data_IF_281334430005
#
_entry.id   IF_281334430005
#
_cell.length_a   1.000
_cell.length_b   1.000
_cell.length_c   1.000
_cell.angle_alpha   90.00
_cell.angle_beta   90.00
_cell.angle_gamma   90.00
#
_symmetry.space_group_name_H-M   'P 1'
#
loop_
_entity.id
_entity.type
_entity.pdbx_description
1 polymer ?
#
# COMPACT_ATOMS: atom_id res chain seq x y z
N UNK A 1 7.57 -27.40 0.98
CA UNK A 1 7.43 -27.41 0.06
C UNK A 1 6.33 -25.82 -0.63
N UNK A 2 6.79 -25.17 -0.34
CA UNK A 2 6.00 -24.14 -0.78
C UNK A 2 5.50 -24.47 -2.07
N UNK A 3 4.43 -24.57 -2.41
CA UNK A 3 4.10 -24.87 -4.41
C UNK A 3 3.68 -23.30 -4.36
N UNK A 4 4.72 -22.97 -5.73
CA UNK A 4 4.70 -22.33 -6.28
C UNK A 4 3.69 -22.04 -7.73
N UNK A 5 2.27 -21.08 -6.86
CA UNK A 5 1.54 -21.01 -8.17
C UNK A 5 2.01 -20.17 -9.09
N UNK A 6 1.23 -21.02 -10.60
CA UNK A 6 1.25 -19.91 -11.38
C UNK A 6 0.76 -18.68 -11.73
N UNK A 7 1.12 -17.57 -12.21
CA UNK A 7 0.32 -16.15 -11.87
C UNK A 7 -0.86 -16.07 -12.71
N UNK A 8 -1.31 -16.95 -13.33
CA UNK A 8 -2.85 -17.12 -13.37
C UNK A 8 -3.55 -18.00 -12.85
N UNK A 9 -2.94 -19.12 -11.96
CA UNK A 9 -4.19 -19.56 -10.39
C UNK A 9 -4.11 -18.35 -9.50
N UNK A 10 -2.44 -17.42 -9.31
CA UNK A 10 -2.96 -16.33 -8.86
C UNK A 10 -3.72 -15.67 -9.19
N UNK A 11 -4.05 -15.20 -9.97
CA UNK A 11 -5.43 -14.30 -10.06
C UNK A 11 -6.59 -14.80 -10.09
N UNK A 12 -7.02 -16.11 -9.79
CA UNK A 12 -8.12 -16.65 -9.60
C UNK A 12 -8.06 -17.31 -8.02
N UNK A 13 -7.04 -17.61 -7.68
CA UNK A 13 -7.33 -18.24 -6.18
C UNK A 13 -6.38 -17.40 -4.75
N UNK A 14 -5.55 -16.62 -5.02
CA UNK A 14 -4.94 -15.73 -3.99
C UNK A 14 -6.14 -14.65 -3.40
N UNK A 15 -6.00 -14.48 -2.48
CA UNK A 15 -6.21 -13.68 -1.63
C UNK A 15 -7.75 -14.03 -0.76
N UNK A 16 -8.03 -15.03 -0.79
CA UNK A 16 -9.16 -15.71 -0.31
C UNK A 16 -8.91 -17.74 -0.25
N UNK A 17 -9.18 -17.71 0.91
CA UNK A 17 -8.94 -19.49 1.29
C UNK A 17 -10.52 -19.55 2.26
N UNK A 18 -11.12 -20.47 1.69
CA UNK A 18 -12.82 -20.34 2.06
C UNK A 18 -12.17 -21.53 3.17
N UNK A 19 -12.85 -21.46 4.68
CA UNK A 19 -13.48 -22.99 5.52
C UNK A 19 -13.97 -23.41 4.66
N UNK A 20 -14.53 -24.32 5.87
CA UNK A 20 -15.09 -25.43 5.69
C UNK A 20 -16.59 -24.88 5.69
N UNK A 21 -17.83 -24.89 4.94
CA UNK A 21 -19.28 -23.96 5.00
C UNK A 21 -19.02 -22.96 4.46
N UNK A 22 -17.46 -21.90 4.03
CA UNK A 22 -18.16 -20.93 3.25
C UNK A 22 -18.15 -21.04 2.01
N UNK A 23 -18.30 -20.23 1.55
CA UNK A 23 -18.37 -19.34 -0.08
C UNK A 23 -16.89 -19.80 -1.05
N UNK A 24 -16.84 -20.40 -2.13
CA UNK A 24 -15.80 -20.06 -2.89
C UNK A 24 -15.09 -18.98 -3.32
N UNK A 25 -16.02 -18.08 -3.54
CA UNK A 25 -16.11 -16.73 -3.77
C UNK A 25 -16.25 -15.66 -2.56
N UNK A 26 -15.08 -14.87 -2.20
CA UNK A 26 -15.23 -13.83 -1.19
C UNK A 26 -16.82 -13.21 -1.13
N UNK A 27 -17.88 -13.31 -0.25
CA UNK A 27 -19.07 -12.46 -0.16
C UNK A 27 -18.47 -10.86 -0.02
N UNK A 28 -18.93 -9.60 -0.81
CA UNK A 28 -18.94 -8.75 -0.57
C UNK A 28 -19.70 -7.81 1.00
N UNK A 29 -18.98 -7.39 2.12
CA UNK A 29 -18.97 -6.85 3.41
C UNK A 29 -19.47 -5.45 2.88
N UNK A 30 -20.87 -5.31 2.57
CA UNK A 30 -20.46 -3.56 3.20
C UNK A 30 -21.25 -3.37 4.21
N UNK A 31 -20.34 -3.70 5.15
CA UNK A 31 -20.70 -2.93 6.78
C UNK A 31 -19.65 -2.39 7.10
N UNK A 32 -20.39 -1.20 7.84
CA UNK A 32 -19.15 0.07 8.94
C UNK A 32 -18.44 -1.12 9.55
N UNK A 33 -19.31 -1.67 10.09
CA UNK A 33 -19.14 -2.16 11.69
C UNK A 33 -19.19 -3.76 11.92
N UNK A 34 -18.40 -4.34 12.93
CA UNK A 34 -18.55 -5.45 12.86
C UNK A 34 -19.43 -6.39 14.12
N UNK A 35 -19.79 -7.32 14.51
CA UNK A 35 -20.12 -7.74 15.56
C UNK A 35 -19.21 -7.77 16.44
N UNK A 36 -18.94 -8.51 17.77
CA UNK A 36 -18.11 -8.43 18.82
C UNK A 36 -18.90 -8.80 19.87
N UNK A 37 -18.43 -9.69 20.71
CA UNK A 37 -18.80 -10.51 21.88
C UNK A 37 -19.39 -9.72 22.96
N UNK A 38 -18.08 -9.45 23.56
CA UNK A 38 -17.68 -8.31 24.70
C UNK A 38 -16.96 -7.40 24.46
N UNK A 39 -17.60 -6.33 25.70
CA UNK A 39 -16.51 -5.39 25.70
C UNK A 39 -15.16 -5.53 25.64
N UNK A 40 -14.75 -6.18 26.45
CA UNK A 40 -13.41 -6.58 26.55
C UNK A 40 -13.07 -7.11 25.06
N UNK A 41 -13.69 -7.91 24.60
CA UNK A 41 -12.98 -8.04 23.08
C UNK A 41 -12.66 -7.02 22.29
N UNK A 42 -13.89 -6.45 22.20
CA UNK A 42 -13.43 -4.69 21.86
C UNK A 42 -12.19 -4.17 22.38
N UNK A 43 -12.60 -3.81 23.29
CA UNK A 43 -10.84 -3.44 23.64
C UNK A 43 -9.60 -3.87 23.16
N UNK A 44 -9.46 -5.09 23.67
CA UNK A 44 -8.21 -5.72 22.82
C UNK A 44 -7.98 -5.53 21.06
N UNK A 45 -9.23 -5.40 20.52
CA UNK A 45 -9.40 -5.50 19.19
C UNK A 45 -8.71 -3.78 18.77
N UNK A 46 -9.28 -2.94 19.77
CA UNK A 46 -8.33 -1.25 19.43
C UNK A 46 -7.53 -1.34 20.11
N UNK A 47 -6.72 -2.24 20.65
CA UNK A 47 -5.37 -2.20 21.56
C UNK A 47 -4.51 -2.68 20.81
N UNK A 48 -4.98 -3.31 19.73
CA UNK A 48 -4.74 -4.40 18.44
C UNK A 48 -3.69 -5.65 19.27
N UNK A 49 -4.03 -5.79 20.24
CA UNK A 49 -4.17 -7.25 20.95
C UNK A 49 -4.61 -8.27 20.82
N UNK A 50 -5.36 -8.11 19.64
CA UNK A 50 -6.41 -9.66 19.73
C UNK A 50 -6.39 -8.86 18.20
N UNK A 51 -6.50 -10.18 16.79
CA UNK A 51 -7.42 -9.86 15.26
C UNK A 51 -8.73 -10.42 15.12
N UNK A 52 -9.13 -9.07 13.90
CA UNK A 52 -10.74 -9.45 13.78
C UNK A 52 -11.07 -7.99 13.17
N UNK A 53 -12.02 -8.03 12.62
CA UNK A 53 -12.68 -6.87 12.24
C UNK A 53 -13.80 -5.58 13.20
N UNK A 54 -13.65 -5.40 13.23
CA UNK A 54 -14.68 -3.90 13.89
C UNK A 54 -15.11 -2.83 13.21
N UNK A 55 -14.11 -2.20 12.50
CA UNK A 55 -14.63 -1.26 11.48
C UNK A 55 -14.05 -1.01 10.33
N UNK A 56 -14.82 -0.88 9.27
CA UNK A 56 -13.80 -1.21 7.65
C UNK A 56 -13.14 -0.15 7.62
N UNK A 57 -13.15 1.12 8.12
CA UNK A 57 -11.67 1.87 7.54
C UNK A 57 -10.73 1.53 8.06
N UNK A 58 -10.78 0.62 9.23
CA UNK A 58 -9.31 0.10 9.49
C UNK A 58 -9.03 -1.48 8.67
N UNK A 59 -9.97 -2.31 8.36
CA UNK A 59 -10.31 -3.26 8.27
C UNK A 59 -11.27 -3.87 7.52
N UNK A 60 -11.48 -4.65 6.48
CA UNK A 60 -12.97 -4.82 5.71
C UNK A 60 -12.58 -6.64 5.07
N UNK A 61 -12.77 -7.57 5.15
CA UNK A 61 -12.81 -8.66 4.56
C UNK A 61 -12.67 -8.81 3.08
N UNK A 62 -13.41 -7.71 2.25
CA UNK A 62 -13.26 -7.83 0.91
C UNK A 62 -12.03 -6.84 0.61
N UNK A 63 -11.68 -5.85 1.21
CA UNK A 63 -10.69 -5.13 0.86
C UNK A 63 -9.12 -5.77 1.11
N UNK A 64 -9.42 -6.30 2.07
CA UNK A 64 -8.00 -7.47 2.45
C UNK A 64 -7.90 -8.44 1.81
N UNK A 65 -9.04 -9.13 1.15
CA UNK A 65 -8.83 -10.16 0.21
C UNK A 65 -8.50 -10.26 -1.15
N UNK A 66 -8.72 -8.28 -1.30
CA UNK A 66 -8.20 -8.19 -2.78
C UNK A 66 -6.74 -7.31 -2.60
N UNK A 67 -6.37 -7.24 -1.68
CA UNK A 67 -4.92 -6.27 -1.35
C UNK A 67 -4.27 -7.70 -1.04
N UNK A 68 -4.06 -8.62 -0.29
CA UNK A 68 -3.60 -10.22 -0.37
C UNK A 68 -3.40 -10.41 -2.27
N UNK A 69 -4.52 -10.68 -2.71
CA UNK A 69 -4.61 -10.90 -4.10
C UNK A 69 -3.23 -10.20 -4.99
N UNK A 70 -3.56 -8.68 -4.66
CA UNK A 70 -2.18 -8.15 -5.46
C UNK A 70 -0.81 -7.94 -4.79
N UNK A 71 -0.77 -7.90 -3.28
CA UNK A 71 0.15 -8.63 -2.99
C UNK A 71 1.00 -10.14 -3.58
N UNK A 72 0.12 -11.32 -3.48
CA UNK A 72 0.69 -11.93 -4.25
C UNK A 72 1.15 -12.22 -5.90
N UNK A 73 0.23 -11.13 -6.67
CA UNK A 73 1.16 -10.88 -7.90
C UNK A 73 1.68 -10.42 -7.97
N UNK A 74 2.34 -9.11 -7.01
CA UNK A 74 3.56 -8.29 -7.03
C UNK A 74 4.84 -8.92 -6.85
N UNK A 75 4.43 -10.54 -5.63
CA UNK A 75 5.26 -10.76 -4.90
C UNK A 75 6.08 -9.94 -3.91
N UNK A 76 4.78 -8.93 -3.71
CA UNK A 76 4.89 -7.75 -2.41
C UNK A 76 4.59 -8.79 -0.53
N UNK A 77 5.23 -8.01 0.33
CA UNK A 77 5.01 -8.71 1.59
C UNK A 77 3.41 -8.55 1.99
N UNK A 78 2.79 -7.15 1.05
CA UNK A 78 1.69 -6.71 1.63
C UNK A 78 0.92 -5.65 1.01
N UNK A 79 -0.29 -5.54 0.89
CA UNK A 79 -0.98 -4.28 0.22
C UNK A 79 -1.99 -3.88 0.93
N UNK A 80 -2.12 -2.44 0.71
CA UNK A 80 -3.39 -1.03 0.74
C UNK A 80 -3.67 -0.50 -0.33
N UNK A 81 -5.34 -0.65 0.10
CA UNK A 81 -5.64 -0.41 -0.79
C UNK A 81 -6.36 1.24 -0.98
N UNK A 82 -6.22 1.75 -1.75
CA UNK A 82 -6.89 3.17 -1.19
C UNK A 82 -7.97 3.63 -2.96
N UNK A 83 -8.17 5.10 -2.46
CA UNK A 83 -9.49 5.84 -3.00
C UNK A 83 -9.28 6.24 -4.62
N UNK A 84 -7.75 6.17 -5.09
CA UNK A 84 -7.31 6.53 -6.26
C UNK A 84 -6.11 6.09 -6.22
N UNK A 85 -5.24 6.15 -7.59
CA UNK A 85 -3.52 6.00 -7.76
C UNK A 85 -2.97 7.32 -7.28
N UNK A 86 -3.99 8.42 -7.18
CA UNK A 86 -2.89 9.65 -6.72
C UNK A 86 -2.77 9.67 -4.58
N UNK A 87 -3.64 8.83 -4.27
CA UNK A 87 -3.57 8.50 -3.07
C UNK A 87 -2.56 7.75 -2.58
N UNK A 88 -3.02 6.40 -3.69
CA UNK A 88 -1.19 5.75 -3.40
C UNK A 88 -0.41 6.32 -3.66
N UNK A 89 -0.37 7.11 -4.74
CA UNK A 89 1.03 8.04 -4.59
C UNK A 89 1.65 8.42 -3.14
N UNK A 90 0.84 9.50 -3.16
CA UNK A 90 0.89 10.32 -1.73
C UNK A 90 1.31 9.40 -0.80
N UNK A 91 0.65 8.85 -0.41
CA UNK A 91 1.01 7.21 0.89
C UNK A 91 2.02 6.62 0.78
N UNK A 92 2.77 6.54 -0.60
CA UNK A 92 4.12 5.85 -0.93
C UNK A 92 5.15 6.67 -0.18
N UNK A 93 4.78 8.13 -0.11
CA UNK A 93 6.28 8.68 -0.31
C UNK A 93 5.98 9.35 1.18
N UNK A 94 4.63 9.89 1.72
CA UNK A 94 4.51 10.11 2.96
C UNK A 94 4.39 9.30 3.68
N UNK A 95 4.25 7.94 3.66
CA UNK A 95 4.94 7.30 4.35
C UNK A 95 6.26 7.17 5.35
N UNK A 96 7.08 6.97 4.53
CA UNK A 96 8.50 7.25 4.85
C UNK A 96 9.63 8.46 4.44
N UNK A 97 8.98 9.32 4.26
CA UNK A 97 9.51 10.93 3.83
C UNK A 97 8.42 11.80 5.23
N UNK A 98 9.42 12.81 5.92
CA UNK A 98 8.91 13.69 6.45
C UNK A 98 9.59 15.31 5.86
N UNK A 99 8.53 16.30 6.41
CA UNK A 99 9.14 17.40 6.37
C UNK A 99 10.67 17.65 6.51
N UNK A 100 11.55 18.22 5.69
CA UNK A 100 12.75 18.30 5.67
C UNK A 100 13.81 17.02 4.59
N UNK A 101 12.67 16.54 4.54
CA UNK A 101 13.50 15.06 3.27
C UNK A 101 13.11 15.31 2.17
N UNK A 102 14.23 14.48 1.49
CA UNK A 102 14.15 14.62 -0.25
C UNK A 102 14.25 12.93 -1.00
N UNK A 103 13.63 12.85 -1.84
CA UNK A 103 13.43 11.93 -2.82
C UNK A 103 13.81 12.26 -4.30
N UNK A 104 14.26 11.07 -5.46
CA UNK A 104 14.89 11.37 -6.82
C UNK A 104 13.13 10.59 -7.09
N UNK A 105 12.99 11.14 -8.60
CA UNK A 105 12.07 10.72 -8.78
C UNK A 105 12.20 10.63 -10.90
N UNK A 106 11.82 9.81 -11.56
CA UNK A 106 11.92 10.14 -12.76
C UNK A 106 10.94 10.82 -13.60
N UNK A 107 11.47 11.80 -14.48
CA UNK A 107 10.66 13.14 -14.86
C UNK A 107 9.56 12.32 -15.49
N UNK A 108 9.14 11.23 -16.49
CA UNK A 108 8.82 10.61 -17.73
C UNK A 108 7.11 9.96 -16.76
N UNK A 109 6.97 10.37 -15.45
CA UNK A 109 5.96 9.73 -14.55
C UNK A 109 4.50 10.58 -14.89
N UNK A 110 3.01 9.97 -14.48
CA UNK A 110 1.68 10.76 -14.42
C UNK A 110 2.34 11.74 -14.39
N UNK A 111 1.37 13.02 -15.36
CA UNK A 111 1.59 14.46 -14.91
C UNK A 111 0.80 15.19 -13.37
N UNK A 112 -0.29 14.61 -13.24
CA UNK A 112 -0.26 14.78 -12.04
C UNK A 112 -0.23 14.31 -10.42
N UNK A 113 1.27 13.45 -10.85
CA UNK A 113 2.13 12.35 -9.96
C UNK A 113 3.04 13.42 -10.07
N UNK A 114 3.56 14.26 -10.88
CA UNK A 114 4.58 14.81 -11.33
C UNK A 114 4.58 16.20 -10.22
N UNK A 115 3.00 16.92 -10.20
CA UNK A 115 2.76 18.00 -9.95
C UNK A 115 2.83 17.61 -8.46
N UNK A 116 1.94 15.89 -8.15
CA UNK A 116 1.33 16.25 -6.97
C UNK A 116 3.27 16.04 -6.03
N UNK A 117 4.56 15.50 -6.60
CA UNK A 117 5.62 15.52 -6.36
C UNK A 117 6.31 16.54 -6.07
N UNK A 118 5.81 17.48 -7.12
CA UNK A 118 6.78 18.93 -7.29
C UNK A 118 6.16 19.75 -6.83
N UNK A 119 4.83 20.20 -6.67
CA UNK A 119 4.09 21.53 -5.68
C UNK A 119 3.48 21.29 -4.64
N UNK A 120 2.90 19.52 -4.69
CA UNK A 120 2.00 19.62 -3.84
C UNK A 120 2.86 19.41 -2.21
N UNK A 121 3.80 17.89 -2.45
CA UNK A 121 4.59 17.62 -1.26
C UNK A 121 5.68 18.79 -1.07
N UNK A 122 6.21 19.57 -1.43
CA UNK A 122 6.89 20.74 -1.36
C UNK A 122 6.24 21.29 -0.83
N UNK A 123 4.83 21.89 -0.44
CA UNK A 123 4.23 22.49 0.41
C UNK A 123 4.07 21.81 2.13
N UNK A 124 4.39 20.72 1.77
CA UNK A 124 4.68 19.64 3.10
C UNK A 124 5.89 19.59 3.57
N UNK A 125 7.14 20.35 3.08
CA UNK A 125 8.00 20.58 3.55
C UNK A 125 9.08 19.27 2.77
N UNK A 126 8.29 18.08 1.93
CA UNK A 126 8.41 17.24 1.50
C UNK A 126 9.60 17.73 -0.18
N UNK A 127 11.07 17.57 -0.62
CA UNK A 127 11.73 18.19 -1.95
C UNK A 127 11.78 16.78 -2.60
N UNK A 128 11.57 16.71 -4.03
CA UNK A 128 11.60 15.79 -4.90
C UNK A 128 12.46 16.78 -6.32
N UNK A 129 13.48 15.84 -6.52
CA UNK A 129 14.47 15.72 -7.73
C UNK A 129 13.85 14.91 -9.27
N UNK A 130 13.47 15.34 -9.96
CA UNK A 130 13.55 15.22 -11.52
C UNK A 130 14.60 14.54 -12.16
N UNK A 131 14.67 13.65 -12.35
CA UNK A 131 15.67 13.16 -14.11
C UNK A 131 14.84 12.81 -14.66
N UNK A 132 15.94 12.86 -15.59
CA UNK A 132 15.63 11.80 -17.21
C UNK A 132 15.12 9.98 -16.72
N UNK A 133 14.52 9.35 -17.31
CA UNK A 133 14.71 8.23 -17.75
C UNK A 133 15.30 7.55 -18.26
N UNK A 134 16.35 8.29 -18.80
CA UNK A 134 17.52 7.71 -19.22
C UNK A 134 19.05 8.26 -18.57
N UNK A 135 19.17 8.85 -17.18
CA UNK A 135 19.86 9.56 -16.78
C UNK A 135 21.21 8.33 -16.61
N UNK A 136 22.47 8.73 -16.72
CA UNK A 136 23.15 7.76 -15.88
C UNK A 136 23.38 7.65 -14.95
N UNK A 137 23.62 6.07 -14.14
CA UNK A 137 24.14 6.04 -12.88
C UNK A 137 24.32 7.51 -12.23
N UNK A 138 25.68 7.84 -12.56
CA UNK A 138 26.67 9.04 -12.34
C UNK A 138 25.13 10.29 -11.93
N UNK A 139 24.57 10.04 -13.07
CA UNK A 139 23.21 11.54 -12.98
C UNK A 139 22.76 11.29 -11.76
N UNK A 140 21.91 9.74 -11.68
CA UNK A 140 21.13 9.65 -10.54
C UNK A 140 21.76 9.67 -8.99
N UNK A 141 23.10 9.58 -8.96
CA UNK A 141 23.74 9.33 -7.79
C UNK A 141 23.79 10.62 -7.64
N UNK A 142 24.14 11.74 -8.40
CA UNK A 142 24.09 13.18 -8.08
C UNK A 142 23.05 13.70 -7.61
N UNK A 143 21.96 13.31 -7.96
CA UNK A 143 20.92 13.68 -7.19
C UNK A 143 20.26 13.25 -5.95
N UNK A 144 21.08 12.09 -5.84
CA UNK A 144 20.46 11.78 -3.54
C UNK A 144 21.47 12.55 -3.25
N UNK A 145 20.78 13.52 -1.63
CA UNK A 145 21.26 14.15 -1.31
C UNK A 145 21.94 13.59 -0.30
N UNK A 146 22.93 13.92 0.51
CA UNK A 146 23.22 13.12 1.78
C UNK A 146 22.55 13.04 2.99
N UNK A 147 21.70 13.58 2.98
CA UNK A 147 20.18 13.15 4.09
C UNK A 147 19.24 12.19 3.29
N UNK A 148 19.40 11.65 1.74
CA UNK A 148 18.22 10.81 1.72
C UNK A 148 18.40 9.38 2.47
N UNK A 149 17.09 9.26 2.75
CA UNK A 149 16.87 8.11 3.51
C UNK A 149 17.03 6.71 2.57
N UNK A 150 16.73 6.76 1.33
CA UNK A 150 16.72 5.85 -0.13
C UNK A 150 17.82 5.74 -0.27
N UNK A 151 18.31 5.17 -0.92
CA UNK A 151 19.50 4.57 -2.04
C UNK A 151 19.09 3.24 -1.66
N UNK A 152 18.14 2.79 -2.61
CA UNK A 152 18.20 1.58 -3.64
C UNK A 152 18.05 1.67 -4.67
#
# INVERSE_FOLDING_TARGET
MDKKYSKETLCVQAGWTPKKGEPRVLPIYQSTTFKYDTSEQMARLFDLEDSGYFYTRLQNPTNDAVAAKIAALEGGVGAMLTSSGQAANFYAIFNICQAGDHFVCSSTIYGGTFNLFGVTLKKLGIECTFIDANASEEEIDQAFRPTDFCRY
#
